data_IF_321027151841
#
_entry.id   IF_321027151841
#
_cell.length_a   1.000
_cell.length_b   1.000
_cell.length_c   1.000
_cell.angle_alpha   90.00
_cell.angle_beta   90.00
_cell.angle_gamma   90.00
#
_symmetry.space_group_name_H-M   'P 1'
#
loop_
_entity.id
_entity.type
_entity.pdbx_description
1 polymer ?
#
# COMPACT_ATOMS: atom_id res chain seq x y z
N UNK A 1 -3.32 14.02 -9.39
CA UNK A 1 -3.71 13.02 -8.27
C UNK A 1 -3.87 13.81 -7.25
N UNK A 2 -4.76 14.19 -5.60
CA UNK A 2 -4.79 14.51 -4.67
C UNK A 2 -4.23 13.18 -3.85
N UNK A 3 -3.80 13.87 -2.88
CA UNK A 3 -3.06 12.44 -2.25
C UNK A 3 -3.81 13.17 -0.57
N UNK A 4 -4.78 11.96 0.14
CA UNK A 4 -5.54 12.67 1.00
C UNK A 4 -4.99 11.55 2.51
N UNK A 5 -3.72 11.92 3.14
CA UNK A 5 -3.41 10.89 4.13
C UNK A 5 -3.63 12.18 5.86
N UNK A 6 -4.20 12.70 6.23
CA UNK A 6 -4.23 13.27 7.42
C UNK A 6 -3.84 12.37 8.83
N UNK A 7 -3.36 11.08 8.88
CA UNK A 7 -2.16 10.41 9.96
C UNK A 7 -1.20 11.18 9.59
N UNK A 8 -0.38 11.49 8.53
CA UNK A 8 1.01 12.00 8.75
C UNK A 8 1.05 13.27 8.31
N UNK A 9 -0.44 14.06 7.52
CA UNK A 9 -0.45 15.39 7.28
C UNK A 9 -1.02 16.18 8.13
N UNK A 10 -2.01 15.52 9.07
CA UNK A 10 -3.07 16.43 10.14
C UNK A 10 -4.05 16.85 9.81
N UNK A 11 -4.15 16.42 8.51
CA UNK A 11 -5.26 17.46 7.94
C UNK A 11 -6.07 16.79 7.11
N UNK A 12 -6.84 16.06 6.88
CA UNK A 12 -8.08 15.38 5.84
C UNK A 12 -8.27 16.37 4.54
N UNK A 13 -8.80 15.91 3.80
CA UNK A 13 -9.32 16.57 2.29
C UNK A 13 -10.50 15.80 2.13
N UNK A 14 -11.44 16.69 2.57
CA UNK A 14 -12.96 16.43 3.36
C UNK A 14 -13.54 16.34 1.57
N UNK A 15 -14.93 15.58 2.15
CA UNK A 15 -15.81 15.59 0.50
C UNK A 15 -16.20 16.96 0.32
N UNK A 16 -16.11 17.42 1.12
CA UNK A 16 -16.89 19.00 0.83
C UNK A 16 -15.66 19.70 -0.09
N UNK A 17 -14.02 19.57 0.08
CA UNK A 17 -13.12 19.95 -0.70
C UNK A 17 -12.75 19.51 -1.97
N UNK A 18 -12.63 18.35 -2.05
CA UNK A 18 -13.31 17.36 -3.39
C UNK A 18 -14.45 17.87 -4.50
N UNK A 19 -15.60 18.19 -3.52
CA UNK A 19 -16.45 19.31 -4.57
C UNK A 19 -16.16 20.11 -5.56
N UNK A 20 -15.40 21.40 -4.82
CA UNK A 20 -14.67 22.47 -5.07
C UNK A 20 -13.23 21.97 -5.74
N UNK A 21 -12.88 21.01 -5.74
CA UNK A 21 -11.45 20.34 -6.62
C UNK A 21 -11.95 19.48 -8.29
N UNK A 22 -12.91 18.78 -8.08
CA UNK A 22 -13.18 18.10 -9.32
C UNK A 22 -13.95 18.85 -10.47
N UNK A 23 -14.47 20.36 -9.72
CA UNK A 23 -14.61 20.96 -11.18
C UNK A 23 -13.53 21.20 -12.24
N UNK A 24 -12.49 20.83 -11.79
CA UNK A 24 -10.60 21.22 -12.32
C UNK A 24 -10.82 19.66 -13.59
N UNK A 25 -10.62 19.64 -14.47
CA UNK A 25 -10.60 18.74 -15.15
C UNK A 25 -9.02 18.04 -15.16
N UNK A 26 -8.00 18.51 -14.97
CA UNK A 26 -6.85 17.49 -14.78
C UNK A 26 -7.01 17.31 -12.91
N UNK A 27 -7.99 17.66 -12.21
CA UNK A 27 -8.17 16.87 -11.24
C UNK A 27 -8.99 15.01 -11.30
N UNK A 28 -8.14 13.87 -11.58
CA UNK A 28 -8.55 12.55 -11.80
C UNK A 28 -8.46 11.22 -11.10
N UNK A 29 -7.87 11.67 -10.14
CA UNK A 29 -7.89 10.93 -8.86
C UNK A 29 -7.42 10.96 -7.58
N UNK A 30 -7.33 9.96 -6.54
CA UNK A 30 -7.32 10.08 -5.31
C UNK A 30 -5.95 9.04 -4.98
N UNK A 31 -4.98 9.31 -4.15
CA UNK A 31 -4.49 8.47 -3.51
C UNK A 31 -4.89 8.61 -1.91
N UNK A 32 -5.97 7.62 -1.74
CA UNK A 32 -6.61 7.61 -0.53
C UNK A 32 -5.86 6.41 1.07
N UNK A 33 -5.50 7.91 1.60
CA UNK A 33 -4.64 7.00 2.62
C UNK A 33 -5.25 7.43 4.43
N UNK A 34 -6.49 8.05 4.28
CA UNK A 34 -7.31 8.18 5.37
C UNK A 34 -7.42 6.74 6.70
N UNK A 35 -6.75 5.81 6.51
CA UNK A 35 -6.51 4.30 6.60
C UNK A 35 -8.37 4.04 6.95
N UNK A 36 -9.15 4.80 6.59
CA UNK A 36 -10.62 4.56 6.90
C UNK A 36 -11.42 3.93 5.40
N UNK A 37 -11.45 2.34 5.33
CA UNK A 37 -11.98 1.69 4.32
C UNK A 37 -13.43 2.10 3.65
N UNK A 38 -14.16 2.97 4.66
CA UNK A 38 -15.53 3.25 4.42
C UNK A 38 -15.40 4.45 3.42
N UNK A 39 -14.46 5.59 3.83
CA UNK A 39 -14.21 6.75 2.60
C UNK A 39 -14.17 6.35 1.80
N UNK A 40 -13.69 5.08 0.61
CA UNK A 40 -13.63 4.54 -0.53
C UNK A 40 -15.10 4.45 -1.02
N UNK A 41 -15.76 4.11 -0.11
CA UNK A 41 -17.71 3.97 -0.29
C UNK A 41 -18.40 4.99 0.08
N UNK A 42 -18.07 5.93 0.88
CA UNK A 42 -18.35 7.22 0.89
C UNK A 42 -17.98 7.84 -0.71
N UNK A 43 -16.71 8.47 -0.61
CA UNK A 43 -16.20 8.85 -2.33
C UNK A 43 -16.78 8.57 -3.75
N UNK A 44 -17.07 6.71 -3.71
CA UNK A 44 -17.80 6.42 -5.04
C UNK A 44 -19.32 6.77 -4.70
N UNK A 45 -20.10 7.11 -3.51
CA UNK A 45 -21.33 7.67 -3.17
C UNK A 45 -21.65 8.74 -3.71
N UNK A 46 -20.62 9.67 -3.66
CA UNK A 46 -20.93 11.04 -3.61
C UNK A 46 -20.09 11.72 -5.11
N UNK A 47 -19.17 10.70 -5.81
CA UNK A 47 -18.56 11.28 -6.94
C UNK A 47 -18.74 10.38 -8.31
N UNK A 48 -18.97 8.40 -7.80
CA UNK A 48 -19.30 7.89 -8.73
C UNK A 48 -17.33 7.59 -9.33
N UNK A 49 -17.45 7.56 -10.48
CA UNK A 49 -16.31 7.12 -11.32
C UNK A 49 -15.80 8.64 -11.74
N UNK A 50 -15.95 9.54 -10.88
CA UNK A 50 -15.45 11.04 -11.48
C UNK A 50 -13.93 11.27 -10.92
N UNK A 51 -13.87 10.14 -9.58
CA UNK A 51 -12.25 9.96 -9.20
C UNK A 51 -11.74 8.72 -9.64
N UNK A 52 -10.61 8.31 -9.92
CA UNK A 52 -9.85 7.42 -9.79
C UNK A 52 -9.16 7.20 -8.56
N UNK A 53 -10.09 6.42 -7.46
CA UNK A 53 -9.64 6.28 -6.18
C UNK A 53 -8.35 5.29 -6.14
N UNK A 54 -7.31 5.74 -5.79
CA UNK A 54 -5.96 4.13 -5.62
C UNK A 54 -5.75 4.40 -3.95
N UNK A 55 -5.81 3.07 -3.35
CA UNK A 55 -5.69 3.07 -2.24
C UNK A 55 -3.78 3.06 -1.74
N UNK A 56 -3.74 3.58 -0.76
CA UNK A 56 -2.57 3.97 -0.41
C UNK A 56 -2.17 3.62 0.83
N UNK A 57 -2.79 3.07 1.60
CA UNK A 57 -1.84 2.32 3.10
C UNK A 57 -1.84 0.33 2.30
N UNK A 58 -1.07 0.20 2.96
CA UNK A 58 -0.70 -1.12 2.60
C UNK A 58 -2.07 -2.30 3.47
N UNK A 59 -2.07 -1.94 4.12
CA UNK A 59 -2.21 -2.73 5.68
C UNK A 59 -4.03 -2.76 5.63
N UNK A 60 -4.52 -1.75 4.73
CA UNK A 60 -6.20 -1.64 3.96
C UNK A 60 -6.25 -2.22 2.90
N UNK A 61 -5.15 -2.82 1.74
CA UNK A 61 -5.21 -2.62 0.40
C UNK A 61 -6.27 -3.50 0.04
N UNK A 62 -5.95 -4.52 0.35
CA UNK A 62 -6.93 -5.97 -0.48
C UNK A 62 -8.67 -5.13 -0.21
N UNK A 63 -9.15 -4.74 1.03
CA UNK A 63 -9.94 -4.29 1.44
C UNK A 63 -10.60 -2.87 0.53
N UNK A 64 -9.76 -2.17 0.34
CA UNK A 64 -9.98 -0.63 0.00
C UNK A 64 -10.27 -1.22 -2.00
N UNK A 65 -9.18 -2.14 -2.27
CA UNK A 65 -9.36 -2.59 -4.02
C UNK A 65 -10.63 -3.79 -4.12
N UNK A 66 -11.17 -3.90 -2.96
CA UNK A 66 -12.56 -5.02 -3.22
C UNK A 66 -13.90 -3.80 -3.15
N UNK A 67 -13.54 -2.77 -2.20
CA UNK A 67 -14.73 -1.61 -1.87
C UNK A 67 -14.51 -0.48 -3.11
N UNK A 68 -14.14 -0.84 -4.19
CA UNK A 68 -13.87 -0.87 -5.59
C UNK A 68 -12.79 0.85 -5.62
N UNK A 69 -11.22 0.74 -4.81
CA UNK A 69 -10.58 1.22 -5.43
C UNK A 69 -9.89 0.60 -6.12
N UNK A 70 -9.06 1.10 -8.11
CA UNK A 70 -8.94 1.02 -9.15
C UNK A 70 -7.40 0.38 -9.20
N UNK A 71 -6.52 0.43 -7.87
CA UNK A 71 -5.41 0.65 -7.50
C UNK A 71 -4.63 0.87 -6.48
N UNK A 72 -3.84 0.54 -6.27
CA UNK A 72 -2.70 0.13 -5.40
C UNK A 72 -1.21 1.38 -5.40
N UNK A 73 -1.25 2.30 -4.66
CA UNK A 73 0.07 3.50 -4.31
C UNK A 73 0.70 2.44 -3.31
N UNK A 74 1.74 1.55 -3.62
CA UNK A 74 2.06 0.95 -2.11
C UNK A 74 3.75 1.27 -1.92
N UNK A 75 4.44 0.73 -0.71
CA UNK A 75 5.49 0.78 -0.48
C UNK A 75 6.25 -0.04 -0.58
N UNK A 76 5.82 -1.33 -0.18
CA UNK A 76 6.17 -3.10 -0.12
C UNK A 76 6.53 -2.98 -1.54
N UNK A 77 5.71 -2.32 -2.82
CA UNK A 77 6.00 -2.84 -3.77
C UNK A 77 7.35 -2.99 -4.46
N UNK A 78 8.09 -1.93 -4.01
CA UNK A 78 8.99 -2.13 -4.12
C UNK A 78 9.98 -3.41 -4.22
N UNK A 79 9.82 -3.92 -2.82
CA UNK A 79 10.34 -5.06 -2.23
C UNK A 79 10.12 -6.22 -3.16
N UNK A 80 8.50 -6.23 -2.98
CA UNK A 80 7.67 -7.73 -3.45
C UNK A 80 6.71 -7.49 -4.69
N UNK A 81 6.97 -6.60 -5.72
CA UNK A 81 6.13 -6.29 -7.14
C UNK A 81 5.60 -7.23 -7.26
N UNK A 82 6.18 -8.67 -7.32
CA UNK A 82 5.33 -9.88 -7.93
C UNK A 82 3.82 -10.01 -6.69
N UNK A 83 3.97 -9.68 -5.31
CA UNK A 83 2.81 -10.53 -4.94
C UNK A 83 2.14 -9.40 -4.82
N UNK A 84 2.74 -8.26 -5.24
CA UNK A 84 1.56 -7.28 -5.21
C UNK A 84 0.44 -7.06 -5.91
N UNK A 85 0.97 -7.26 -7.47
CA UNK A 85 0.53 -7.68 -8.45
C UNK A 85 -0.33 -8.66 -8.93
N UNK A 86 -0.10 -10.13 -7.80
CA UNK A 86 -0.86 -10.99 -7.42
C UNK A 86 -2.20 -10.99 -6.75
N UNK A 87 -1.98 -10.86 -6.17
CA UNK A 87 -3.06 -9.60 -5.24
C UNK A 87 -3.97 -8.71 -5.54
N UNK A 88 -3.49 -7.65 -6.27
CA UNK A 88 -4.28 -6.89 -7.40
C UNK A 88 -5.01 -7.47 -8.75
N UNK A 89 -4.29 -8.53 -9.11
CA UNK A 89 -5.21 -9.33 -10.27
C UNK A 89 -6.28 -10.42 -9.48
N UNK A 90 -5.71 -11.22 -8.51
CA UNK A 90 -6.19 -12.38 -8.05
C UNK A 90 -7.79 -11.69 -7.66
N UNK A 91 -7.62 -10.77 -6.91
CA UNK A 91 -8.96 -9.57 -6.71
C UNK A 91 -10.05 -9.50 -7.77
N UNK A 92 -9.44 -8.55 -8.22
CA UNK A 92 -9.79 -8.30 -10.07
C UNK A 92 -10.60 -9.24 -11.09
N UNK A 93 -9.93 -10.83 -10.43
CA UNK A 93 -10.49 -11.77 -11.46
C UNK A 93 -11.59 -12.30 -10.62
N UNK A 94 -12.01 -12.07 -9.48
CA UNK A 94 -12.90 -12.46 -8.52
C UNK A 94 -12.79 -13.78 -7.36
N UNK A 95 -11.21 -13.68 -7.31
CA UNK A 95 -9.89 -14.97 -6.39
C UNK A 95 -9.80 -14.51 -5.11
N UNK A 96 -10.90 -13.99 -4.54
CA UNK A 96 -10.89 -13.30 -3.06
C UNK A 96 -10.39 -14.24 -2.27
N UNK A 97 -9.97 -15.50 -2.27
CA UNK A 97 -9.59 -16.46 -0.87
C UNK A 97 -7.86 -16.33 -1.46
N UNK A 98 -7.52 -16.79 -2.42
CA UNK A 98 -6.39 -16.72 -3.05
C UNK A 98 -5.62 -15.43 -2.88
N UNK A 99 -6.33 -14.17 -3.02
CA UNK A 99 -5.98 -12.74 -2.95
C UNK A 99 -5.77 -12.45 -1.54
N UNK A 100 -6.49 -13.24 -0.36
CA UNK A 100 -6.36 -12.97 1.04
C UNK A 100 -5.20 -14.09 1.55
N UNK A 101 -5.01 -15.01 0.82
CA UNK A 101 -3.83 -16.20 1.11
C UNK A 101 -2.61 -15.33 1.22
N UNK A 102 -2.54 -14.70 0.14
CA UNK A 102 -1.08 -14.18 0.24
C UNK A 102 -1.03 -12.55 0.93
N UNK A 103 -2.48 -11.91 1.18
CA UNK A 103 -2.56 -10.96 1.67
C UNK A 103 -2.17 -11.27 3.08
N UNK A 104 -2.55 -12.03 3.30
CA UNK A 104 -2.49 -12.45 5.28
C UNK A 104 -0.71 -12.61 5.13
N UNK A 105 0.27 -13.61 4.67
CA UNK A 105 1.41 -14.01 4.38
C UNK A 105 1.89 -12.16 4.44
N UNK A 106 1.26 -11.74 3.43
CA UNK A 106 2.09 -10.03 3.19
C UNK A 106 1.93 -9.51 4.37
N UNK A 107 0.86 -9.30 5.27
CA UNK A 107 0.69 -7.96 6.25
C UNK A 107 1.78 -8.14 6.82
N UNK A 108 2.41 -8.88 7.99
CA UNK A 108 3.66 -8.62 8.65
C UNK A 108 4.95 -7.50 7.91
N UNK A 109 4.88 -7.48 6.46
CA UNK A 109 5.76 -6.67 6.08
C UNK A 109 5.25 -5.46 5.67
N UNK A 110 3.81 -5.28 5.04
CA UNK A 110 2.98 -3.96 5.01
C UNK A 110 2.85 -3.12 6.39
N UNK A 111 2.86 -3.86 7.65
CA UNK A 111 3.15 -3.03 9.06
C UNK A 111 4.71 -2.32 9.20
N UNK A 112 5.10 -2.51 7.94
CA UNK A 112 6.79 -1.29 7.71
C UNK A 112 6.39 -0.54 7.54
N UNK A 113 5.36 -0.57 6.52
CA UNK A 113 4.88 1.03 5.90
C UNK A 113 4.39 2.24 6.68
N UNK A 114 3.62 1.83 7.66
CA UNK A 114 2.54 2.66 8.27
C UNK A 114 3.04 3.20 9.39
N UNK A 115 4.62 3.45 9.84
CA UNK A 115 4.84 4.33 10.97
C UNK A 115 6.21 4.89 9.95
N UNK A 116 6.65 5.73 10.92
CA UNK A 116 7.88 7.29 10.58
C UNK A 116 9.08 6.64 10.10
N UNK A 117 9.47 5.14 9.96
CA UNK A 117 10.65 4.90 9.58
C UNK A 117 10.52 4.24 8.37
N UNK A 118 9.34 3.90 7.95
CA UNK A 118 8.97 3.43 6.58
C UNK A 118 9.92 3.14 5.66
N UNK A 119 10.49 4.39 5.26
CA UNK A 119 11.47 4.54 4.27
C UNK A 119 12.73 3.37 4.48
N UNK A 120 13.47 3.99 5.69
CA UNK A 120 14.48 2.45 6.12
C UNK A 120 13.52 0.99 6.10
N UNK A 121 12.86 1.21 6.59
CA UNK A 121 12.16 -0.41 6.53
C UNK A 121 11.71 -0.86 5.10
N UNK A 122 11.45 0.08 4.03
CA UNK A 122 10.76 -0.67 2.90
C UNK A 122 12.56 -1.25 2.30
N UNK A 123 13.86 0.39 1.90
CA UNK A 123 15.27 -0.02 1.55
C UNK A 123 15.78 -1.18 2.45
N UNK A 124 15.27 -1.51 3.62
CA UNK A 124 15.99 -2.77 3.96
C UNK A 124 15.52 -4.01 3.25
N UNK A 125 13.93 -4.10 3.24
CA UNK A 125 13.78 -4.86 2.26
C UNK A 125 13.69 -4.90 1.23
N UNK A 126 14.09 -3.89 0.25
CA UNK A 126 14.52 -4.06 -0.94
C UNK A 126 16.35 -4.50 -1.27
N UNK A 127 17.16 -4.24 -0.33
CA UNK A 127 18.47 -5.12 -0.21
C UNK A 127 18.27 -6.44 0.42
N UNK A 128 17.40 -6.83 0.75
CA UNK A 128 17.06 -8.30 1.05
C UNK A 128 16.38 -9.17 -0.29
N UNK A 129 15.54 -8.18 -0.81
CA UNK A 129 15.24 -9.03 -2.51
C UNK A 129 15.81 -8.75 -3.53
N UNK A 130 16.89 -7.66 -3.01
CA UNK A 130 18.13 -7.43 -4.26
C UNK A 130 17.36 -6.68 -5.05
N UNK A 131 16.70 -6.25 -4.73
CA UNK A 131 16.04 -5.08 -5.60
C UNK A 131 16.51 -3.28 -5.86
N UNK A 132 16.76 -3.06 -4.38
CA UNK A 132 17.98 -1.43 -4.32
C UNK A 132 18.57 -1.84 -3.29
N UNK A 133 18.40 -0.97 -2.39
CA UNK A 133 19.53 -0.25 -1.34
C UNK A 133 19.22 0.10 0.09
N UNK A 134 20.24 -0.19 1.32
CA UNK A 134 19.57 0.33 1.97
C UNK A 134 19.85 1.52 2.34
N UNK A 135 20.17 2.34 1.81
CA UNK A 135 20.94 3.12 1.59
C UNK A 135 19.86 4.41 2.18
N UNK A 136 20.08 5.57 3.03
CA UNK A 136 18.74 5.99 3.27
C UNK A 136 19.97 7.99 3.36
N UNK A 137 19.18 8.92 2.97
CA UNK A 137 20.13 10.36 2.79
C UNK A 137 19.82 10.85 4.27
N UNK A 138 20.49 11.43 4.98
CA UNK A 138 20.58 12.55 6.20
C UNK A 138 19.07 13.03 5.92
N UNK A 139 18.41 13.84 7.00
CA UNK A 139 18.70 13.35 8.42
C UNK A 139 18.25 12.16 8.99
N UNK A 140 17.66 11.03 8.05
CA UNK A 140 17.52 9.61 8.26
C UNK A 140 18.51 9.19 8.44
N UNK A 141 18.56 8.32 9.63
CA UNK A 141 19.85 7.04 9.77
C UNK A 141 19.04 5.68 9.52
N UNK A 142 20.26 4.91 9.34
CA UNK A 142 19.65 3.25 8.92
C UNK A 142 19.64 2.61 10.44
N UNK A 143 18.60 1.88 10.43
CA UNK A 143 17.62 0.95 11.00
C UNK A 143 19.03 0.16 12.12
N UNK A 144 18.83 0.78 13.18
CA UNK A 144 20.21 0.21 14.11
C UNK A 144 19.48 -0.88 15.28
N UNK A 145 20.62 -1.29 16.22
CA UNK A 145 20.47 -2.66 17.39
C UNK A 145 18.99 -3.48 17.12
N UNK A 146 18.44 -3.23 18.08
CA UNK A 146 17.02 -4.34 18.17
C UNK A 146 15.57 -4.21 17.49
N UNK A 147 15.42 -2.46 17.01
CA UNK A 147 14.65 -2.72 15.85
C UNK A 147 15.29 -3.00 14.57
N UNK A 148 15.78 -3.20 13.96
CA UNK A 148 16.67 -3.55 12.57
C UNK A 148 16.80 -4.63 12.58
N UNK A 149 16.91 -5.44 13.97
CA UNK A 149 17.19 -6.87 14.36
C UNK A 149 15.50 -8.05 13.79
N UNK A 150 14.38 -6.61 14.69
CA UNK A 150 13.26 -7.26 14.31
C UNK A 150 12.93 -7.17 12.51
N UNK A 151 13.27 -5.93 12.48
CA UNK A 151 12.93 -5.70 10.86
C UNK A 151 13.33 -6.67 10.19
N UNK A 152 14.71 -7.37 10.50
CA UNK A 152 15.15 -8.39 9.52
C UNK A 152 14.38 -9.49 9.59
N UNK A 153 14.15 -10.27 11.13
CA UNK A 153 13.73 -11.35 11.21
C UNK A 153 12.29 -11.54 10.68
N UNK A 154 11.39 -10.21 10.03
CA UNK A 154 10.33 -10.00 9.53
C UNK A 154 10.48 -10.67 8.11
N UNK A 155 11.49 -9.95 7.40
CA UNK A 155 12.13 -10.14 6.03
C UNK A 155 12.20 -11.69 5.81
N UNK A 156 13.40 -11.77 6.86
CA UNK A 156 13.48 -13.41 6.50
C UNK A 156 12.55 -14.37 6.79
N UNK A 157 11.89 -14.46 7.48
CA UNK A 157 10.38 -15.27 7.51
C UNK A 157 9.64 -14.74 6.47
N UNK A 158 9.32 -13.88 6.06
CA UNK A 158 8.48 -14.07 5.24
C UNK A 158 9.36 -14.48 3.62
N UNK A 159 10.72 -14.33 3.66
CA UNK A 159 11.27 -14.74 2.02
C UNK A 159 11.48 -16.30 2.42
N UNK A 160 11.19 -17.17 3.72
CA UNK A 160 11.65 -18.37 4.19
C UNK A 160 10.37 -18.83 3.24
N UNK A 161 8.79 -18.21 3.66
CA UNK A 161 7.77 -18.78 3.70
C UNK A 161 6.93 -17.89 2.12
N UNK A 162 7.81 -17.43 1.41
CA UNK A 162 7.14 -16.90 -0.22
C UNK A 162 6.23 -17.51 -0.94
N UNK A 163 5.06 -17.51 -1.03
CA UNK A 163 4.46 -18.13 -1.89
C UNK A 163 4.96 -18.13 -3.60
N UNK A 164 4.51 -18.98 -4.07
CA UNK A 164 5.13 -19.88 -5.05
C UNK A 164 3.89 -19.50 -6.08
N UNK A 165 4.14 -18.09 -6.92
CA UNK A 165 3.12 -17.07 -7.82
C UNK A 165 2.67 -18.34 -8.90
N UNK A 166 3.28 -19.26 -9.28
CA UNK A 166 3.46 -19.70 -10.68
C UNK A 166 1.61 -20.71 -10.72
N UNK A 167 1.23 -20.70 -9.56
CA UNK A 167 -0.26 -21.35 -9.60
C UNK A 167 -1.03 -20.88 -9.78
N UNK A 168 -0.44 -19.00 -10.25
CA UNK A 168 -1.91 -18.21 -10.19
C UNK A 168 -1.67 -17.48 -11.69
N UNK A 169 -0.81 -18.36 -12.58
CA UNK A 169 -0.85 -18.17 -14.03
C UNK A 169 0.09 -17.01 -14.02
N UNK A 170 0.98 -16.50 -13.10
CA UNK A 170 2.15 -15.76 -13.45
C UNK A 170 3.67 -15.88 -13.86
#
# INVERSE_FOLDING_TARGET
>A
MIYNNPVDYKIEVTLDMFDQLIQFENIQAVKESTRDVTNVTRMKNRFGDRLKIMTGVDTVALESLIMGAVGWVAGLVCAFPNETVAIYKLQKNGKIDEAISIYRWFLPLLELDINSKLVQNIKLAETYTGLGSENVRAPRLPLSGQERKSVISIIEAALESRPDLSKYNY
#
